data_IF_004373480888
#
_entry.id   IF_004373480888
#
_cell.length_a   1.000
_cell.length_b   1.000
_cell.length_c   1.000
_cell.angle_alpha   90.00
_cell.angle_beta   90.00
_cell.angle_gamma   90.00
#
_symmetry.space_group_name_H-M   'P 1'
#
loop_
_entity.id
_entity.type
_entity.pdbx_description
1 polymer ?
#
# COMPACT_ATOMS: atom_id res chain seq x y z
N UNK A 1 10.30 57.64 10.99
CA UNK A 1 9.54 56.77 11.71
C UNK A 1 10.56 56.97 13.22
N UNK A 2 9.44 56.42 14.46
CA UNK A 2 9.90 56.31 15.88
C UNK A 2 11.50 55.58 15.66
N UNK A 3 12.81 56.08 16.36
CA UNK A 3 13.66 55.47 16.65
C UNK A 3 14.03 54.07 17.76
N UNK A 4 14.18 53.26 18.21
CA UNK A 4 14.50 52.40 19.08
C UNK A 4 15.75 51.78 19.08
N UNK A 5 16.27 50.96 20.59
CA UNK A 5 16.92 49.96 20.45
C UNK A 5 16.57 48.87 21.38
N UNK A 6 16.83 47.61 21.22
CA UNK A 6 16.13 46.30 21.98
C UNK A 6 17.43 46.21 23.44
N UNK A 7 17.26 45.58 24.39
CA UNK A 7 18.66 45.30 25.28
C UNK A 7 19.51 44.84 24.62
N UNK A 8 19.48 44.20 23.11
CA UNK A 8 21.34 43.84 22.65
C UNK A 8 21.82 44.70 22.11
N UNK A 9 20.99 45.76 21.93
CA UNK A 9 21.36 47.79 21.01
C UNK A 9 20.73 47.11 19.64
N UNK A 10 20.21 45.94 19.00
CA UNK A 10 19.87 46.34 18.10
C UNK A 10 18.81 47.31 17.29
N UNK A 11 18.42 47.49 16.50
CA UNK A 11 17.52 48.74 15.86
C UNK A 11 15.82 48.21 15.68
N UNK A 12 15.22 48.45 16.47
CA UNK A 12 13.95 47.70 16.53
C UNK A 12 13.11 48.90 15.16
N UNK A 13 12.78 48.49 14.00
CA UNK A 13 12.50 48.84 13.14
C UNK A 13 11.31 47.88 12.34
N UNK A 14 10.39 48.33 11.23
CA UNK A 14 9.46 47.80 10.34
C UNK A 14 10.47 46.77 9.15
N UNK A 15 10.07 45.30 9.26
CA UNK A 15 10.24 44.73 7.84
C UNK A 15 9.70 44.31 6.99
N UNK A 16 9.73 45.33 5.75
CA UNK A 16 9.36 45.15 4.45
C UNK A 16 9.15 43.62 4.07
N UNK A 17 8.28 43.02 3.75
CA UNK A 17 8.24 41.96 3.16
C UNK A 17 7.71 41.85 1.42
N UNK A 18 8.42 41.56 0.70
CA UNK A 18 8.08 41.29 -0.99
C UNK A 18 8.07 40.35 -1.66
N UNK A 19 7.13 39.86 -2.71
CA UNK A 19 6.66 38.66 -3.92
C UNK A 19 6.90 39.38 -5.02
N UNK A 20 7.95 39.01 -5.49
CA UNK A 20 7.24 38.57 -7.46
C UNK A 20 6.16 38.08 -7.57
N UNK A 21 5.42 38.98 -8.35
CA UNK A 21 4.22 38.07 -8.84
C UNK A 21 4.02 38.54 -10.38
N UNK A 22 2.71 37.85 -10.62
CA UNK A 22 2.31 37.89 -12.26
C UNK A 22 3.10 37.64 -13.15
N UNK A 23 4.21 37.33 -13.07
CA UNK A 23 5.22 36.59 -14.45
C UNK A 23 5.01 35.62 -15.13
N UNK A 24 3.84 34.88 -14.90
CA UNK A 24 3.61 33.93 -16.11
C UNK A 24 2.07 35.23 -16.76
N UNK A 25 2.12 36.05 -16.42
CA UNK A 25 0.68 36.66 -17.16
C UNK A 25 1.23 37.20 -18.11
N UNK A 26 2.47 38.10 -17.50
CA UNK A 26 2.99 39.28 -18.18
C UNK A 26 4.57 39.52 -18.83
N UNK A 27 5.29 38.41 -18.56
CA UNK A 27 6.51 37.62 -19.33
C UNK A 27 7.28 38.90 -18.30
N UNK A 28 6.72 39.28 -17.49
CA UNK A 28 7.60 40.42 -16.32
C UNK A 28 7.07 40.14 -15.22
N UNK A 29 8.37 39.97 -13.79
CA UNK A 29 7.63 40.13 -12.81
C UNK A 29 7.66 41.43 -11.96
N UNK A 30 6.27 41.60 -11.57
CA UNK A 30 6.16 42.66 -10.53
C UNK A 30 6.12 42.89 -9.21
N UNK A 31 7.47 42.98 -8.58
CA UNK A 31 7.71 43.27 -7.47
C UNK A 31 6.22 43.88 -6.32
N UNK A 32 5.45 43.03 -5.53
CA UNK A 32 4.56 43.84 -4.90
C UNK A 32 4.88 43.67 -3.04
N UNK A 33 4.83 44.40 -2.46
CA UNK A 33 4.77 44.69 -0.55
C UNK A 33 3.51 43.89 -0.49
N UNK A 34 3.85 42.67 0.24
CA UNK A 34 2.46 41.77 0.96
C UNK A 34 2.73 42.25 2.81
N UNK A 35 3.34 41.45 3.73
CA UNK A 35 3.00 41.97 5.40
C UNK A 35 4.40 43.14 5.38
N UNK A 36 4.00 44.02 6.21
CA UNK A 36 4.69 44.34 7.07
C UNK A 36 4.68 43.96 8.38
N UNK A 37 6.04 43.48 8.49
CA UNK A 37 6.58 43.23 10.03
C UNK A 37 6.93 43.89 10.74
N UNK A 38 6.35 44.69 12.13
CA UNK A 38 6.72 45.37 13.05
C UNK A 38 7.66 44.53 14.08
N UNK A 39 8.72 45.25 14.02
CA UNK A 39 9.49 43.98 15.42
C UNK A 39 9.42 44.64 16.72
N UNK A 40 8.54 45.86 16.86
CA UNK A 40 8.30 46.21 18.02
C UNK A 40 6.87 45.40 19.14
N UNK A 41 5.95 45.33 18.05
CA UNK A 41 4.76 44.89 18.37
C UNK A 41 4.69 43.12 18.05
N UNK A 42 5.54 42.50 17.42
CA UNK A 42 6.03 41.74 17.12
C UNK A 42 4.40 41.20 16.31
N UNK A 43 4.03 42.13 15.62
CA UNK A 43 2.63 41.73 14.47
C UNK A 43 3.38 41.53 13.16
N UNK A 44 2.59 41.05 12.37
CA UNK A 44 2.17 40.86 10.68
C UNK A 44 1.13 41.77 10.47
N UNK A 45 1.28 42.90 10.19
CA UNK A 45 0.37 43.91 9.31
C UNK A 45 -0.11 43.18 8.10
N UNK A 46 -1.27 42.47 7.71
CA UNK A 46 -1.37 42.50 6.47
C UNK A 46 -2.38 42.99 5.75
N UNK A 47 -3.01 43.74 6.82
CA UNK A 47 -4.37 44.64 6.41
C UNK A 47 -3.71 45.64 5.26
N UNK A 48 -4.37 46.44 4.59
CA UNK A 48 -3.73 47.11 3.23
C UNK A 48 -2.65 46.59 1.97
N UNK A 49 -2.47 45.41 2.59
CA UNK A 49 -1.44 45.16 1.48
C UNK A 49 -1.46 44.12 1.03
N UNK A 50 -1.33 43.21 -0.35
CA UNK A 50 -1.53 42.59 -1.62
C UNK A 50 -1.27 41.47 -1.01
N UNK A 51 -2.03 40.27 -0.97
CA UNK A 51 -1.87 39.10 -0.43
C UNK A 51 -1.10 38.14 -1.24
N UNK A 52 -0.75 37.32 -0.50
CA UNK A 52 0.50 36.08 -0.78
C UNK A 52 -0.25 35.18 -1.89
N UNK A 53 0.61 35.28 -2.93
CA UNK A 53 -0.12 34.49 -3.95
C UNK A 53 0.99 33.54 -4.18
N UNK A 54 0.53 31.92 -4.25
CA UNK A 54 0.89 31.05 -4.62
C UNK A 54 0.58 29.99 -5.64
N UNK A 55 1.50 29.27 -6.25
CA UNK A 55 1.14 28.80 -7.43
C UNK A 55 0.29 27.52 -7.08
N UNK A 56 -0.95 27.61 -7.57
CA UNK A 56 -2.20 26.59 -7.74
C UNK A 56 -3.40 27.24 -5.89
N UNK A 57 -3.05 28.39 -5.54
CA UNK A 57 -3.26 28.73 -4.74
C UNK A 57 -3.67 28.19 -3.54
N UNK A 58 -2.43 26.94 -3.50
CA UNK A 58 -1.79 26.48 -2.54
C UNK A 58 -0.24 26.63 -1.99
N UNK A 59 -0.25 26.75 -0.47
CA UNK A 59 1.01 26.96 0.21
C UNK A 59 1.67 25.79 -0.16
N UNK A 60 3.20 25.51 -0.87
CA UNK A 60 4.02 24.32 -0.44
C UNK A 60 4.16 23.61 0.63
N UNK A 61 4.29 22.48 0.30
CA UNK A 61 4.71 21.67 1.80
C UNK A 61 5.83 21.62 2.16
N UNK A 62 6.18 21.64 3.29
CA UNK A 62 7.89 21.25 3.80
C UNK A 62 8.50 19.81 3.32
N UNK A 63 7.68 18.87 2.91
CA UNK A 63 8.49 17.65 3.01
C UNK A 63 6.84 16.72 2.32
N UNK A 64 7.87 16.36 1.43
CA UNK A 64 6.91 15.14 0.56
C UNK A 64 6.09 13.87 1.63
N UNK A 65 4.75 13.81 1.49
CA UNK A 65 4.29 12.84 2.40
C UNK A 65 4.22 11.78 1.65
N UNK A 66 4.83 10.76 1.83
CA UNK A 66 4.71 8.82 1.72
C UNK A 66 3.58 8.56 1.96
N UNK A 67 2.61 8.40 1.41
CA UNK A 67 1.34 7.52 1.78
C UNK A 67 1.88 5.85 1.77
N UNK A 68 2.03 5.01 2.37
CA UNK A 68 2.14 3.65 2.30
C UNK A 68 1.05 2.99 1.70
N UNK A 69 0.64 2.66 0.36
CA UNK A 69 -0.23 1.73 -0.19
C UNK A 69 -0.33 0.46 -0.15
N UNK A 70 -1.18 -0.28 0.42
CA UNK A 70 -1.24 -1.98 0.12
C UNK A 70 -1.61 -2.26 -0.87
N UNK A 71 -0.83 -2.88 -1.95
CA UNK A 71 -1.23 -3.61 -3.46
C UNK A 71 -1.91 -4.84 -2.76
N UNK A 72 -3.16 -4.88 -3.71
CA UNK A 72 -3.58 -6.68 -3.33
C UNK A 72 -3.79 -7.01 -4.11
N UNK A 73 -4.33 -8.26 -4.52
CA UNK A 73 -4.94 -8.90 -5.50
C UNK A 73 -5.92 -8.75 -6.31
N UNK A 74 -5.43 -8.54 -7.29
CA UNK A 74 -7.15 -8.63 -8.32
C UNK A 74 -8.48 -9.52 -7.95
N UNK A 75 -9.55 -8.95 -7.38
CA UNK A 75 -10.10 -9.82 -7.40
C UNK A 75 -10.90 -11.31 -8.32
N UNK A 76 -10.90 -10.72 -9.97
CA UNK A 76 -11.15 -11.83 -10.55
C UNK A 76 -10.38 -12.55 -10.65
N UNK A 77 -8.87 -12.22 -11.01
CA UNK A 77 -8.15 -13.30 -10.90
C UNK A 77 -8.10 -14.47 -9.62
N UNK A 78 -8.09 -13.83 -8.17
CA UNK A 78 -8.23 -14.85 -7.47
C UNK A 78 -9.41 -15.79 -7.61
N UNK A 79 -10.89 -15.07 -7.87
CA UNK A 79 -11.83 -16.12 -8.44
C UNK A 79 -11.95 -17.26 -9.17
N UNK A 80 -11.22 -16.64 -10.78
CA UNK A 80 -10.86 -18.11 -11.66
C UNK A 80 -9.86 -18.86 -10.70
N UNK A 81 -8.77 -18.59 -9.79
CA UNK A 81 -8.07 -19.78 -9.72
C UNK A 81 -8.33 -20.25 -8.62
N UNK A 82 -9.33 -19.96 -7.85
CA UNK A 82 -9.76 -20.58 -6.78
C UNK A 82 -10.92 -21.31 -7.58
N UNK A 83 -11.79 -21.40 -8.40
CA UNK A 83 -12.59 -22.29 -9.46
C UNK A 83 -11.56 -23.12 -9.62
N UNK A 84 -10.70 -22.97 -10.16
CA UNK A 84 -10.09 -23.78 -10.98
C UNK A 84 -9.47 -25.48 -10.20
N UNK A 85 -8.89 -24.25 -8.76
CA UNK A 85 -8.52 -25.10 -7.67
C UNK A 85 -9.78 -26.13 -7.41
N UNK A 86 -10.62 -25.40 -7.08
CA UNK A 86 -12.22 -26.62 -6.40
C UNK A 86 -12.35 -27.66 -7.53
N UNK A 87 -12.25 -26.86 -8.59
CA UNK A 87 -12.77 -28.36 -9.93
C UNK A 87 -11.64 -29.46 -9.88
N UNK A 88 -10.50 -29.16 -9.54
CA UNK A 88 -9.27 -29.85 -9.24
C UNK A 88 -9.11 -31.05 -8.19
N UNK A 89 -9.92 -30.14 -6.89
CA UNK A 89 -9.70 -30.90 -5.83
C UNK A 89 -10.77 -31.98 -5.78
N UNK A 90 -12.37 -31.94 -6.44
CA UNK A 90 -13.20 -32.64 -6.77
C UNK A 90 -12.89 -33.84 -7.26
N UNK A 91 -11.81 -33.55 -8.33
CA UNK A 91 -11.46 -34.73 -9.34
C UNK A 91 -10.53 -35.31 -8.60
N UNK A 92 -9.36 -34.91 -8.07
CA UNK A 92 -8.60 -35.50 -6.80
C UNK A 92 -9.37 -36.43 -6.17
N UNK A 93 -10.52 -35.64 -5.48
CA UNK A 93 -11.60 -36.78 -4.17
C UNK A 93 -11.92 -37.75 -4.88
N UNK A 94 -12.75 -37.82 -5.89
CA UNK A 94 -12.76 -38.92 -6.96
C UNK A 94 -12.42 -40.12 -7.27
N UNK A 95 -10.81 -39.51 -7.54
CA UNK A 95 -9.62 -40.54 -8.02
C UNK A 95 -9.08 -41.39 -6.79
N UNK A 96 -9.17 -40.70 -5.68
CA UNK A 96 -8.94 -41.23 -4.11
C UNK A 96 -9.87 -42.23 -3.52
N UNK A 97 -11.15 -41.89 -3.69
CA UNK A 97 -12.12 -42.94 -3.94
C UNK A 97 -12.27 -43.78 -4.44
N UNK A 98 -12.17 -43.89 -5.96
CA UNK A 98 -11.89 -44.64 -6.75
C UNK A 98 -10.54 -45.49 -6.40
N UNK A 99 -9.51 -44.99 -6.16
CA UNK A 99 -8.25 -45.83 -5.81
C UNK A 99 -8.61 -46.64 -4.80
N UNK A 100 -9.23 -46.05 -3.83
CA UNK A 100 -9.91 -47.34 -2.11
C UNK A 100 -10.76 -47.97 -2.69
N UNK A 101 -11.66 -47.48 -3.55
CA UNK A 101 -12.80 -48.38 -3.83
C UNK A 101 -12.48 -50.30 -4.09
N UNK A 102 -11.71 -49.73 -5.68
CA UNK A 102 -11.23 -50.56 -6.05
C UNK A 102 -9.78 -51.52 -6.20
N UNK A 103 -9.33 -51.12 -4.93
CA UNK A 103 -7.80 -51.24 -4.21
C UNK A 103 -7.92 -53.14 -4.86
N UNK A 104 -8.54 -53.80 -4.76
CA UNK A 104 -8.55 -55.15 -5.05
C UNK A 104 -8.48 -55.80 -6.45
N UNK A 105 -8.38 -54.70 -7.46
CA UNK A 105 -8.47 -55.43 -9.01
C UNK A 105 -6.98 -55.18 -9.28
N UNK A 106 -6.61 -56.71 -9.91
CA UNK A 106 -4.91 -56.95 -10.38
C UNK A 106 -4.22 -56.04 -11.63
N UNK A 107 -5.19 -55.23 -11.63
CA UNK A 107 -4.49 -53.87 -12.76
C UNK A 107 -3.97 -52.83 -11.69
N UNK A 108 -4.72 -52.42 -10.03
CA UNK A 108 -3.86 -51.50 -9.40
C UNK A 108 -3.05 -51.92 -8.67
N UNK A 109 -2.79 -52.80 -8.40
CA UNK A 109 -1.98 -53.33 -7.49
C UNK A 109 -0.22 -53.33 -8.56
N UNK A 110 -0.18 -53.68 -9.94
CA UNK A 110 0.98 -53.54 -10.59
C UNK A 110 1.63 -51.79 -10.51
N UNK A 111 0.74 -50.93 -9.93
CA UNK A 111 0.37 -49.00 -9.81
C UNK A 111 1.55 -48.56 -8.53
N UNK A 112 1.65 -49.40 -7.52
CA UNK A 112 1.92 -49.56 -6.22
C UNK A 112 0.85 -48.48 -5.61
N UNK A 113 -0.03 -48.76 -5.00
CA UNK A 113 -1.31 -48.12 -4.42
C UNK A 113 -0.81 -46.95 -3.55
N UNK A 114 -0.16 -47.38 -2.77
CA UNK A 114 0.46 -46.44 -1.76
C UNK A 114 1.21 -45.06 -2.31
N UNK A 115 1.96 -45.08 -3.43
CA UNK A 115 2.50 -44.09 -4.21
C UNK A 115 1.47 -43.09 -4.45
N UNK A 116 0.57 -43.93 -5.16
CA UNK A 116 -0.66 -43.14 -5.91
C UNK A 116 -1.78 -42.08 -5.23
N UNK A 117 -1.31 -43.08 -3.79
CA UNK A 117 -2.46 -41.83 -2.62
C UNK A 117 -1.72 -40.86 -2.12
N UNK A 118 -0.27 -41.07 -2.23
CA UNK A 118 0.67 -40.10 -1.62
C UNK A 118 0.87 -39.08 -2.82
N UNK A 119 0.79 -39.50 -4.26
CA UNK A 119 0.87 -38.24 -4.93
C UNK A 119 -0.85 -37.59 -5.07
N UNK A 120 -1.69 -38.53 -5.27
CA UNK A 120 -3.15 -37.51 -5.02
C UNK A 120 -3.31 -36.45 -3.42
N UNK A 121 -2.83 -36.87 -2.42
CA UNK A 121 -2.69 -36.24 -1.33
C UNK A 121 -1.90 -34.83 -1.60
N UNK A 122 -0.64 -34.91 -2.28
CA UNK A 122 0.46 -33.95 -2.60
C UNK A 122 -0.39 -32.98 -3.88
N UNK A 123 -1.15 -33.46 -4.46
CA UNK A 123 -2.23 -33.01 -5.44
C UNK A 123 -3.16 -31.87 -4.79
N UNK A 124 -3.64 -32.73 -3.95
CA UNK A 124 -5.06 -32.01 -2.41
C UNK A 124 -4.15 -31.27 -1.86
N UNK A 125 -2.89 -31.12 -1.25
CA UNK A 125 -2.17 -30.09 -0.87
C UNK A 125 -1.90 -29.11 -1.64
N UNK A 126 -1.77 -29.13 -2.94
CA UNK A 126 -0.94 -28.17 -3.39
C UNK A 126 -2.86 -27.26 -3.86
N UNK A 127 -3.71 -27.75 -4.33
CA UNK A 127 -4.76 -27.23 -5.04
C UNK A 127 -5.37 -26.05 -3.09
N UNK A 128 -5.09 -26.85 -1.95
CA UNK A 128 -5.35 -26.23 -0.92
C UNK A 128 -4.51 -24.89 -0.98
N UNK A 129 -3.32 -24.74 -1.10
CA UNK A 129 -2.28 -24.24 -1.64
C UNK A 129 -2.56 -22.63 -2.12
N UNK A 130 -3.36 -23.23 -3.56
CA UNK A 130 -3.38 -21.79 -4.33
C UNK A 130 -4.68 -21.05 -3.40
N UNK A 131 -5.34 -21.64 -2.87
CA UNK A 131 -6.35 -20.96 -1.91
C UNK A 131 -6.39 -19.98 -1.03
N UNK A 132 -5.59 -20.84 -0.21
CA UNK A 132 -4.23 -19.85 1.10
C UNK A 132 -3.48 -18.77 0.44
N UNK A 133 -2.89 -19.05 -0.69
CA UNK A 133 -2.17 -17.99 -1.40
C UNK A 133 -3.16 -16.44 -1.70
N UNK A 134 -4.24 -16.84 -2.26
CA UNK A 134 -5.05 -15.81 -2.85
C UNK A 134 -5.95 -14.91 -1.27
N UNK A 135 -5.73 -15.78 -0.19
CA UNK A 135 -6.38 -14.69 0.83
C UNK A 135 -5.47 -13.74 1.13
N UNK A 136 -5.50 -12.89 1.06
CA UNK A 136 -5.09 -11.28 1.31
C UNK A 136 -5.06 -10.56 2.20
N UNK A 137 -4.83 -9.70 3.26
CA UNK A 137 -5.11 -8.95 4.52
C UNK A 137 -6.51 -8.07 3.82
N UNK A 138 -7.00 -8.11 2.82
CA UNK A 138 -8.28 -7.29 2.19
C UNK A 138 -9.25 -8.52 3.28
N UNK A 139 -9.02 -9.74 3.70
CA UNK A 139 -10.18 -10.52 3.67
C UNK A 139 -9.49 -11.37 4.99
N UNK A 140 -8.40 -10.92 5.60
CA UNK A 140 -7.77 -11.46 7.19
C UNK A 140 -7.05 -10.46 8.06
N UNK A 141 -7.88 -10.83 9.25
CA UNK A 141 -7.50 -9.97 10.26
C UNK A 141 -5.59 -9.99 10.96
N UNK A 142 -4.83 -9.12 10.97
CA UNK A 142 -3.71 -9.12 11.26
C UNK A 142 -2.87 -10.82 11.73
N UNK A 143 -3.75 -10.85 13.12
CA UNK A 143 -3.06 -12.37 13.55
C UNK A 143 -3.32 -13.43 12.77
N UNK A 144 -4.68 -13.61 11.86
CA UNK A 144 -4.53 -14.61 10.80
C UNK A 144 -3.79 -14.29 9.52
N UNK A 145 -3.36 -13.19 9.46
CA UNK A 145 -1.86 -13.05 8.35
C UNK A 145 -0.35 -13.61 8.85
N UNK A 146 -0.49 -13.00 10.04
CA UNK A 146 0.71 -14.07 10.18
C UNK A 146 0.49 -15.56 10.31
N UNK A 147 -0.31 -16.09 10.97
CA UNK A 147 -0.61 -17.68 10.59
C UNK A 147 -0.42 -18.16 9.08
N UNK A 148 -1.06 -17.25 8.29
CA UNK A 148 -1.32 -17.59 7.24
C UNK A 148 0.30 -17.62 6.35
N UNK A 149 1.35 -16.47 6.36
CA UNK A 149 2.46 -16.30 6.14
C UNK A 149 3.39 -17.91 6.37
N UNK A 150 2.88 -18.19 8.08
CA UNK A 150 3.64 -19.70 8.18
C UNK A 150 3.14 -20.78 7.70
N UNK A 151 2.06 -20.98 7.66
CA UNK A 151 1.36 -22.09 6.68
C UNK A 151 1.78 -21.59 4.83
N UNK A 152 2.07 -20.76 4.38
CA UNK A 152 2.09 -20.36 3.14
C UNK A 152 3.93 -20.69 2.66
N UNK A 153 4.45 -20.47 3.71
CA UNK A 153 6.37 -20.62 3.63
C UNK A 153 6.50 -22.13 4.25
N UNK A 154 6.05 -22.79 5.30
CA UNK A 154 6.81 -24.12 6.01
C UNK A 154 5.92 -25.49 6.02
N UNK A 155 4.65 -24.96 5.44
CA UNK A 155 3.49 -26.13 5.45
C UNK A 155 2.79 -26.65 4.00
N UNK A 156 2.48 -25.76 3.30
CA UNK A 156 1.59 -26.18 2.11
C UNK A 156 1.90 -26.56 0.98
N UNK A 157 3.17 -25.94 0.46
CA UNK A 157 4.30 -26.08 -0.83
C UNK A 157 5.35 -26.82 -0.60
N UNK A 158 5.86 -27.05 0.55
CA UNK A 158 7.24 -27.96 1.25
C UNK A 158 6.81 -29.56 1.29
N UNK A 159 5.36 -29.52 1.37
CA UNK A 159 4.94 -31.28 1.49
C UNK A 159 4.26 -31.50 0.54
N UNK A 160 3.65 -30.77 -0.24
CA UNK A 160 3.25 -31.39 -1.43
C UNK A 160 4.05 -31.44 -2.83
N UNK A 161 5.24 -31.15 -2.69
CA UNK A 161 6.63 -31.53 -3.39
C UNK A 161 7.63 -32.06 -2.71
#
# INVERSE_FOLDING_TARGET
GPVGFDHSGNRIGQCLVLQAQDFHLTGKSRMVQIPLYDTRSQTLTTDGYTKIKWFGNKVPRDSARSSKTQLYLSPGIFVSMATVACVGMALVLVFLIFNLKFKRLRVIKLSSPMMNNFILLGCLLAYMSVILYGLDGQYLTERSFEALCTVRTNGALSLSF
#
